data_IF_625225492420
#
_entry.id   IF_625225492420
#
_cell.length_a   1.000
_cell.length_b   1.000
_cell.length_c   1.000
_cell.angle_alpha   90.00
_cell.angle_beta   90.00
_cell.angle_gamma   90.00
#
_symmetry.space_group_name_H-M   'P 1'
#
loop_
_entity.id
_entity.type
_entity.pdbx_description
1 polymer ?
#
# COMPACT_ATOMS: atom_id res chain seq x y z
N UNK A 1 3.90 -4.29 21.50
CA UNK A 1 3.64 -4.15 19.90
C UNK A 1 3.92 -2.86 19.93
N UNK A 2 4.83 -2.67 18.70
CA UNK A 2 5.29 -1.40 18.17
C UNK A 2 3.99 -1.10 17.36
N UNK A 3 3.84 0.13 17.89
CA UNK A 3 2.77 0.92 16.61
C UNK A 3 3.63 2.02 15.86
N UNK A 4 3.18 1.39 14.31
CA UNK A 4 3.72 2.26 13.40
C UNK A 4 3.05 3.17 12.81
N UNK A 5 3.44 4.49 11.91
CA UNK A 5 3.04 5.09 11.51
C UNK A 5 2.67 5.09 10.09
N UNK A 6 1.62 5.01 9.58
CA UNK A 6 1.62 4.87 8.12
C UNK A 6 1.98 6.46 7.06
N UNK A 7 2.03 7.72 7.96
CA UNK A 7 2.82 8.38 6.95
C UNK A 7 4.39 8.57 7.30
N UNK A 8 4.68 8.49 8.11
CA UNK A 8 6.44 8.12 8.43
C UNK A 8 7.10 7.05 7.47
N UNK A 9 6.04 5.54 7.02
CA UNK A 9 6.66 4.86 6.48
C UNK A 9 6.77 5.10 5.25
N UNK A 10 5.54 5.75 4.91
CA UNK A 10 5.43 6.21 3.30
C UNK A 10 6.24 7.26 2.75
N UNK A 11 6.80 8.42 3.74
CA UNK A 11 7.35 9.07 3.64
C UNK A 11 8.67 8.36 3.21
N UNK A 12 9.21 7.59 4.04
CA UNK A 12 10.41 6.95 3.94
C UNK A 12 10.36 5.85 2.31
N UNK A 13 9.67 5.37 1.88
CA UNK A 13 8.97 4.46 0.47
C UNK A 13 8.97 5.37 -0.74
N UNK A 14 8.50 6.72 -0.57
CA UNK A 14 8.27 7.79 -1.48
C UNK A 14 10.26 8.43 -1.66
N UNK A 15 11.00 8.27 -0.63
CA UNK A 15 12.36 8.70 -0.91
C UNK A 15 13.17 7.67 -1.35
N UNK A 16 12.54 6.06 -0.91
CA UNK A 16 13.54 5.54 -1.35
C UNK A 16 13.16 5.44 -3.04
N UNK A 17 11.99 5.18 -3.58
CA UNK A 17 11.44 5.39 -4.66
C UNK A 17 12.11 6.78 -6.03
N UNK A 18 12.24 8.11 -4.96
CA UNK A 18 12.90 9.31 -5.67
C UNK A 18 14.21 8.57 -5.97
N UNK A 19 15.06 8.16 -4.91
CA UNK A 19 16.45 7.97 -5.19
C UNK A 19 17.02 6.62 -5.94
N UNK A 20 15.89 5.79 -6.73
CA UNK A 20 16.22 4.75 -7.48
C UNK A 20 15.92 5.54 -8.72
N UNK A 21 14.56 6.30 -8.66
CA UNK A 21 14.27 6.55 -9.67
C UNK A 21 15.43 7.55 -10.56
N UNK A 22 16.02 8.54 -9.38
CA UNK A 22 16.76 9.44 -9.74
C UNK A 22 18.63 8.80 -10.45
N UNK A 23 18.74 7.21 -9.53
CA UNK A 23 19.78 7.01 -10.24
C UNK A 23 19.67 6.92 -11.31
N UNK A 24 18.55 5.92 -12.00
CA UNK A 24 18.18 5.60 -13.62
C UNK A 24 18.32 6.80 -14.49
N UNK A 25 17.87 7.93 -13.98
CA UNK A 25 17.85 9.65 -14.69
C UNK A 25 19.25 9.72 -14.59
N UNK A 26 19.99 9.41 -13.50
CA UNK A 26 21.49 10.44 -14.06
C UNK A 26 21.67 11.46 -13.39
N UNK A 27 20.04 12.16 -12.81
CA UNK A 27 19.83 13.41 -11.91
C UNK A 27 18.97 13.00 -11.41
N UNK A 28 18.62 14.67 -10.00
CA UNK A 28 18.05 14.46 -8.75
C UNK A 28 16.52 14.71 -9.39
N UNK A 29 15.46 13.87 -9.31
CA UNK A 29 14.29 13.78 -10.38
C UNK A 29 13.35 14.68 -9.22
N UNK A 30 13.60 15.55 -7.52
CA UNK A 30 13.27 16.19 -6.98
C UNK A 30 11.42 15.24 -6.60
N UNK A 31 10.70 16.52 -6.42
CA UNK A 31 9.56 15.98 -6.40
C UNK A 31 8.65 15.49 -7.09
N UNK A 32 8.95 15.42 -8.36
CA UNK A 32 8.08 14.78 -9.17
C UNK A 32 8.01 13.20 -9.55
N UNK A 33 9.15 12.82 -8.79
CA UNK A 33 9.62 11.51 -8.22
C UNK A 33 8.57 10.98 -7.15
N UNK A 34 8.20 11.69 -6.36
CA UNK A 34 7.50 11.32 -5.37
C UNK A 34 5.96 11.55 -5.50
N UNK A 35 5.75 12.78 -6.18
CA UNK A 35 4.31 12.63 -7.08
C UNK A 35 4.41 11.33 -7.80
N UNK A 36 5.08 10.72 -8.65
CA UNK A 36 5.11 10.13 -9.50
C UNK A 36 4.63 8.74 -8.59
N UNK A 37 5.09 8.55 -7.37
CA UNK A 37 4.84 7.46 -6.52
C UNK A 37 3.78 7.55 -6.01
N UNK A 38 3.41 8.53 -5.48
CA UNK A 38 1.98 8.93 -5.22
C UNK A 38 0.60 8.62 -5.60
N UNK A 39 0.70 8.85 -6.83
CA UNK A 39 -0.24 8.67 -8.33
C UNK A 39 -0.48 7.21 -8.59
N UNK A 40 1.05 6.50 -8.63
CA UNK A 40 1.28 4.96 -8.89
C UNK A 40 0.89 4.01 -7.66
N UNK A 41 1.25 4.04 -6.61
CA UNK A 41 1.18 3.52 -5.75
C UNK A 41 1.20 3.60 -4.43
N UNK A 42 0.28 4.57 -4.06
CA UNK A 42 -0.36 5.04 -3.19
C UNK A 42 -1.59 4.02 -2.29
N UNK A 43 -2.26 3.67 -3.35
CA UNK A 43 -3.06 2.95 -2.68
C UNK A 43 -2.90 1.20 -2.79
N UNK A 44 -1.95 1.00 -3.81
CA UNK A 44 -1.53 -0.28 -3.31
C UNK A 44 -0.74 -0.06 -2.28
N UNK A 45 -0.21 0.82 -1.88
CA UNK A 45 0.77 0.66 -0.74
C UNK A 45 -0.48 0.98 0.89
N UNK A 46 -1.04 1.41 0.72
CA UNK A 46 -2.22 1.67 1.74
C UNK A 46 -3.36 0.90 2.04
N UNK A 47 -3.44 -0.56 0.46
CA UNK A 47 -4.08 -1.83 0.74
C UNK A 47 -2.91 -2.84 1.82
N UNK A 48 -1.94 -2.74 1.31
CA UNK A 48 -0.90 -3.85 1.62
C UNK A 48 -0.54 -3.38 3.36
N UNK A 49 -0.51 -2.27 3.74
CA UNK A 49 -0.87 -1.56 5.13
C UNK A 49 -1.47 -2.23 5.88
N UNK A 50 -3.26 -1.92 5.43
CA UNK A 50 -4.06 -2.29 6.12
C UNK A 50 -4.39 -3.83 6.24
N UNK A 51 -3.85 -4.74 4.87
CA UNK A 51 -3.97 -6.37 5.23
C UNK A 51 -3.27 -6.24 6.07
N UNK A 52 -1.60 -5.86 6.66
CA UNK A 52 -1.07 -6.42 7.60
C UNK A 52 -1.51 -6.24 8.81
N UNK A 53 -2.38 -4.75 9.12
CA UNK A 53 -3.10 -4.45 10.29
C UNK A 53 -4.04 -5.47 10.50
N UNK A 54 -4.93 -6.22 9.69
CA UNK A 54 -5.71 -6.64 9.53
C UNK A 54 -5.40 -8.47 10.29
N UNK A 55 -4.26 -8.76 9.75
CA UNK A 55 -3.43 -10.01 9.93
C UNK A 55 -2.93 -10.00 11.02
N UNK A 56 -2.93 -8.54 12.11
CA UNK A 56 -2.27 -8.56 13.20
C UNK A 56 -0.81 -8.57 12.95
N UNK A 57 -0.10 -8.77 11.99
CA UNK A 57 1.36 -8.53 11.85
C UNK A 57 2.17 -7.30 12.47
N UNK A 58 1.61 -6.32 11.59
CA UNK A 58 2.02 -4.90 12.03
C UNK A 58 0.65 -3.90 13.00
N UNK A 59 0.96 -2.97 13.77
CA UNK A 59 -0.30 -2.28 13.89
C UNK A 59 0.28 -0.69 13.09
N UNK A 60 -1.20 0.04 12.41
CA UNK A 60 -0.86 0.88 11.68
C UNK A 60 -1.71 1.91 12.39
N UNK A 61 -1.22 3.34 13.57
CA UNK A 61 -2.05 4.26 14.02
C UNK A 61 -3.07 4.41 13.19
N UNK A 62 -3.04 5.32 11.97
CA UNK A 62 -3.59 5.31 11.36
C UNK A 62 -5.01 4.58 10.80
N UNK A 63 -4.75 3.16 10.28
CA UNK A 63 -5.42 2.50 9.99
C UNK A 63 -6.57 1.85 11.05
N UNK A 64 -6.01 1.96 12.33
CA UNK A 64 -6.62 1.23 13.31
C UNK A 64 -7.99 2.09 13.61
N UNK A 65 -9.15 0.80 13.09
CA UNK A 65 -10.27 0.94 13.94
C UNK A 65 -10.96 0.06 14.68
N UNK A 66 -10.32 -0.25 15.61
CA UNK A 66 -10.05 -1.80 16.66
C UNK A 66 -10.63 -2.87 16.02
N UNK A 67 -9.66 -3.05 14.55
CA UNK A 67 -10.39 -4.14 13.72
C UNK A 67 -8.68 -4.85 13.37
N UNK A 68 -7.65 -4.43 14.43
CA UNK A 68 -6.26 -4.89 14.24
C UNK A 68 -6.40 -6.76 14.64
N UNK A 69 -5.86 -7.84 13.57
CA UNK A 69 -5.85 -9.14 14.10
C UNK A 69 -7.53 -9.42 13.69
N UNK A 70 -8.17 -8.75 12.81
CA UNK A 70 -9.58 -9.10 12.39
C UNK A 70 -9.51 -10.26 12.18
N UNK A 71 -9.27 -10.53 11.30
CA UNK A 71 -8.66 -11.93 10.07
C UNK A 71 -8.46 -12.73 10.88
N UNK A 72 -7.15 -12.46 12.04
CA UNK A 72 -7.29 -13.68 12.73
C UNK A 72 -7.43 -15.07 13.94
N UNK A 73 -8.82 -13.21 14.56
CA UNK A 73 -9.64 -13.49 15.55
C UNK A 73 -10.69 -14.31 14.68
N UNK A 74 -11.28 -13.83 13.58
CA UNK A 74 -12.38 -14.31 12.96
C UNK A 74 -12.09 -16.26 12.13
N UNK A 75 -11.22 -16.16 11.94
CA UNK A 75 -10.47 -17.50 11.26
C UNK A 75 -9.30 -18.13 11.82
N UNK A 76 -9.25 -18.16 13.08
CA UNK A 76 -8.40 -18.89 13.42
C UNK A 76 -8.75 -20.12 13.45
N UNK A 77 -10.03 -20.67 13.49
CA UNK A 77 -10.32 -21.84 13.50
C UNK A 77 -10.20 -22.93 12.29
N UNK A 78 -10.23 -21.87 11.14
CA UNK A 78 -10.13 -22.11 9.96
C UNK A 78 -8.77 -21.25 8.69
N UNK A 79 -7.71 -21.62 8.80
CA UNK A 79 -6.65 -20.93 8.44
C UNK A 79 -6.76 -21.29 6.74
N UNK A 80 -7.14 -22.45 6.00
CA UNK A 80 -7.21 -22.41 4.82
C UNK A 80 -7.99 -21.78 4.12
N UNK A 81 -9.08 -21.31 4.67
CA UNK A 81 -10.59 -20.20 4.35
C UNK A 81 -9.98 -18.93 4.62
N UNK A 82 -8.79 -18.49 5.78
CA UNK A 82 -8.18 -17.51 5.78
C UNK A 82 -7.02 -17.22 4.63
N UNK A 83 -6.60 -18.05 4.22
CA UNK A 83 -5.17 -17.95 3.26
C UNK A 83 -6.13 -17.68 1.89
N UNK A 84 -7.41 -18.54 1.80
CA UNK A 84 -8.19 -17.93 0.41
C UNK A 84 -8.40 -16.78 0.82
N UNK A 85 -9.27 -16.23 1.87
CA UNK A 85 -9.42 -14.40 1.73
C UNK A 85 -8.39 -13.52 1.34
N UNK A 86 -7.50 -14.15 2.54
CA UNK A 86 -5.59 -13.23 1.82
C UNK A 86 -5.46 -13.38 0.42
N UNK A 87 -5.63 -14.35 -0.10
CA UNK A 87 -5.03 -14.17 -1.54
C UNK A 87 -5.85 -13.90 -2.56
N UNK A 88 -7.45 -13.45 -2.21
CA UNK A 88 -8.17 -12.64 -3.03
C UNK A 88 -8.03 -11.47 -2.69
N UNK A 89 -7.75 -11.16 -1.35
CA UNK A 89 -7.64 -9.74 -1.55
C UNK A 89 -6.46 -9.04 -1.57
N UNK A 90 -5.17 -9.76 -1.89
CA UNK A 90 -3.84 -9.42 -2.44
C UNK A 90 -4.24 -9.25 -4.22
N UNK A 91 -4.83 -10.48 -4.47
CA UNK A 91 -5.37 -9.98 -5.88
C UNK A 91 -6.23 -9.28 -6.36
N UNK A 92 -7.45 -8.93 -5.23
CA UNK A 92 -7.84 -7.80 -5.75
C UNK A 92 -6.86 -6.03 -5.48
N UNK A 93 -6.04 -6.14 -4.33
CA UNK A 93 -4.89 -5.39 -4.44
C UNK A 93 -4.22 -5.19 -5.87
N UNK A 94 -3.36 -6.08 -6.68
CA UNK A 94 -3.15 -5.85 -7.99
C UNK A 94 -4.09 -5.56 -9.13
N UNK A 95 -5.06 -6.02 -8.78
CA UNK A 95 -6.34 -5.61 -9.71
C UNK A 95 -6.65 -3.53 -9.53
N UNK A 96 -6.76 -3.36 -8.29
CA UNK A 96 -7.19 -2.11 -7.94
C UNK A 96 -5.83 -1.28 -8.28
N UNK A 97 -4.64 -1.85 -8.28
CA UNK A 97 -4.00 -0.91 -8.82
C UNK A 97 -3.63 -0.65 -9.95
N UNK A 98 -3.62 -1.82 -11.05
CA UNK A 98 -3.99 -1.29 -12.35
C UNK A 98 -5.12 -0.99 -12.73
N UNK A 99 -6.43 -0.82 -12.32
CA UNK A 99 -7.41 0.02 -12.22
C UNK A 99 -7.26 1.01 -12.01
N UNK A 100 -6.43 1.35 -11.21
CA UNK A 100 -6.03 3.22 -10.61
C UNK A 100 -5.07 3.73 -11.69
N UNK A 101 -4.31 3.02 -12.27
CA UNK A 101 -3.55 3.86 -13.02
C UNK A 101 -4.04 4.29 -14.24
N UNK A 102 -5.13 2.85 -15.17
CA UNK A 102 -6.26 3.26 -16.05
C UNK A 102 -6.95 4.26 -15.90
N UNK A 103 -7.75 4.65 -15.01
CA UNK A 103 -8.10 5.60 -14.33
C UNK A 103 -7.60 6.87 -14.46
N UNK A 104 -6.62 7.01 -13.79
CA UNK A 104 -5.28 7.78 -13.64
C UNK A 104 -5.18 8.61 -14.90
N UNK A 105 -4.63 7.77 -15.91
CA UNK A 105 -4.17 7.96 -17.04
C UNK A 105 -5.62 8.29 -18.14
N UNK A 106 -6.64 7.78 -17.66
CA UNK A 106 -8.03 8.22 -18.42
C UNK A 106 -8.45 9.32 -18.11
N UNK A 107 -8.81 10.31 -16.77
CA UNK A 107 -8.74 11.38 -16.33
C UNK A 107 -8.38 11.97 -16.13
N UNK A 108 -6.40 11.88 -15.84
CA UNK A 108 -5.17 12.80 -16.54
C UNK A 108 -5.64 13.77 -17.40
N UNK A 109 -5.92 15.60 -16.93
CA UNK A 109 -6.26 16.48 -18.26
C UNK A 109 -5.00 16.75 -19.06
N UNK A 110 -4.94 15.59 -19.76
CA UNK A 110 -3.58 16.12 -20.69
C UNK A 110 -3.94 16.62 -21.45
N UNK A 111 -2.83 18.12 -21.61
CA UNK A 111 -3.03 19.12 -22.42
C UNK A 111 -2.59 17.99 -24.20
#
# INVERSE_FOLDING_TARGET
>A
MEKCSVYSDCEQEALRFKWIESEKAGCDLGESAIRRWVQNHWWGYLRARWLEHLQGNRFWVELDRGDFGLLQRRFHDNTLLLDRILDRLKAGQENLDINSRRLAHRFDPQP
#
